data_IF_495370875279
#
_entry.id   IF_495370875279
#
_cell.length_a   1.000
_cell.length_b   1.000
_cell.length_c   1.000
_cell.angle_alpha   90.00
_cell.angle_beta   90.00
_cell.angle_gamma   90.00
#
_symmetry.space_group_name_H-M   'P 1'
#
loop_
_entity.id
_entity.type
_entity.pdbx_description
1 polymer ?
#
# COMPACT_ATOMS: atom_id res chain seq x y z
N UNK A 1 -25.35 -12.49 -1.77
CA UNK A 1 -24.93 -11.87 -2.84
C UNK A 1 -24.17 -12.83 -3.67
N UNK A 2 -23.79 -14.29 -4.75
CA UNK A 2 -23.35 -15.06 -5.11
C UNK A 2 -21.96 -14.52 -5.66
N UNK A 3 -20.82 -14.93 -5.32
CA UNK A 3 -19.66 -14.73 -5.73
C UNK A 3 -18.98 -15.60 -6.48
N UNK A 4 -18.68 -15.77 -7.53
CA UNK A 4 -17.82 -16.78 -8.41
C UNK A 4 -16.46 -16.42 -9.01
N UNK A 5 -15.88 -17.68 -8.21
CA UNK A 5 -14.26 -17.59 -8.66
C UNK A 5 -13.80 -17.95 -10.58
N UNK A 6 -12.82 -16.91 -11.10
CA UNK A 6 -12.07 -17.17 -11.68
C UNK A 6 -10.70 -17.06 -11.92
N UNK A 7 -10.02 -17.95 -12.37
CA UNK A 7 -8.54 -18.30 -12.12
C UNK A 7 -8.08 -17.40 -13.22
N UNK A 8 -7.06 -16.52 -12.63
CA UNK A 8 -5.94 -15.73 -13.18
C UNK A 8 -5.68 -15.91 -14.61
N UNK A 9 -5.27 -17.34 -14.76
CA UNK A 9 -4.75 -17.94 -16.27
C UNK A 9 -5.71 -17.77 -17.18
N UNK A 10 -7.37 -18.15 -17.05
CA UNK A 10 -8.63 -18.22 -17.06
C UNK A 10 -8.73 -16.59 -18.13
N UNK A 11 -8.71 -15.76 -17.73
CA UNK A 11 -9.16 -14.29 -17.80
C UNK A 11 -8.23 -13.42 -18.69
N UNK A 12 -7.23 -14.10 -19.25
CA UNK A 12 -6.13 -14.04 -20.43
C UNK A 12 -5.82 -12.40 -19.81
N UNK A 13 -5.95 -11.82 -18.73
CA UNK A 13 -5.54 -10.56 -18.79
C UNK A 13 -3.99 -10.14 -17.92
N UNK A 14 -3.72 -11.12 -17.56
CA UNK A 14 -2.19 -11.41 -17.50
C UNK A 14 -1.26 -11.43 -17.53
N UNK A 15 0.07 -11.05 -17.52
CA UNK A 15 1.42 -11.68 -17.97
C UNK A 15 1.46 -13.33 -17.32
N UNK A 16 2.21 -14.23 -18.24
CA UNK A 16 2.79 -15.06 -18.06
C UNK A 16 3.61 -15.21 -16.81
N UNK A 17 4.40 -13.98 -16.15
CA UNK A 17 5.20 -13.73 -15.04
C UNK A 17 4.20 -13.81 -13.48
N UNK A 18 3.47 -13.02 -13.82
CA UNK A 18 2.11 -12.81 -13.20
C UNK A 18 1.60 -14.23 -12.58
N UNK A 19 0.75 -15.38 -13.70
CA UNK A 19 0.74 -16.44 -13.46
C UNK A 19 1.39 -17.53 -12.59
N UNK A 20 2.66 -17.66 -13.44
CA UNK A 20 3.89 -18.33 -12.49
C UNK A 20 4.04 -17.80 -11.30
N UNK A 21 3.90 -16.61 -10.74
CA UNK A 21 4.18 -16.64 -9.54
C UNK A 21 3.41 -16.95 -8.36
N UNK A 22 1.81 -16.93 -9.18
CA UNK A 22 0.58 -17.31 -8.33
C UNK A 22 0.58 -18.85 -8.52
N UNK A 23 1.19 -19.34 -9.53
CA UNK A 23 1.14 -20.81 -9.43
C UNK A 23 2.78 -21.53 -8.91
N UNK A 24 3.30 -20.71 -7.93
CA UNK A 24 4.53 -20.80 -7.43
C UNK A 24 5.47 -21.64 -8.36
N UNK A 25 5.35 -21.22 -9.51
CA UNK A 25 6.21 -22.02 -10.81
C UNK A 25 7.84 -21.51 -10.35
N UNK A 26 8.75 -22.75 -10.31
CA UNK A 26 9.87 -22.72 -9.55
C UNK A 26 10.77 -22.06 -11.11
N UNK A 27 10.66 -21.90 -12.08
CA UNK A 27 11.31 -21.01 -12.93
C UNK A 27 11.16 -20.16 -12.29
N UNK A 28 10.56 -19.11 -11.55
CA UNK A 28 10.46 -17.80 -10.87
C UNK A 28 11.35 -17.36 -9.71
N UNK A 29 11.72 -18.84 -8.83
CA UNK A 29 11.96 -18.28 -7.44
C UNK A 29 13.07 -17.96 -7.49
N UNK A 30 14.16 -18.17 -8.15
CA UNK A 30 15.86 -16.81 -8.18
C UNK A 30 15.04 -15.79 -8.50
N UNK A 31 14.37 -15.35 -8.62
CA UNK A 31 13.97 -13.88 -9.15
C UNK A 31 13.03 -13.40 -7.95
N UNK A 32 12.82 -14.42 -7.07
CA UNK A 32 11.96 -13.81 -5.80
C UNK A 32 12.35 -14.11 -4.52
N UNK A 33 12.26 -13.19 -3.19
CA UNK A 33 12.62 -13.93 -1.78
C UNK A 33 11.26 -15.06 -1.80
N UNK A 34 10.04 -14.61 -1.34
CA UNK A 34 9.07 -15.85 -1.03
C UNK A 34 8.17 -15.63 -2.07
N UNK A 35 7.33 -16.76 -2.18
CA UNK A 35 5.60 -17.24 -2.70
C UNK A 35 4.79 -16.29 -2.02
N UNK A 36 3.55 -16.21 -2.35
CA UNK A 36 3.06 -15.06 -2.08
C UNK A 36 1.59 -16.11 -0.86
N UNK A 37 2.28 -16.86 0.09
CA UNK A 37 1.10 -17.14 0.86
C UNK A 37 1.52 -17.06 2.38
N UNK A 38 0.64 -17.26 3.43
CA UNK A 38 0.53 -16.67 4.61
C UNK A 38 1.88 -17.86 5.84
N UNK A 39 2.47 -19.04 5.00
CA UNK A 39 3.96 -19.85 5.77
C UNK A 39 5.00 -19.01 5.43
N UNK A 40 5.16 -18.36 3.96
CA UNK A 40 6.11 -17.31 3.35
C UNK A 40 6.42 -16.16 4.70
N UNK A 41 5.65 -15.64 5.37
CA UNK A 41 4.88 -14.61 6.49
C UNK A 41 6.09 -15.30 7.91
N UNK A 42 6.08 -16.27 7.68
CA UNK A 42 6.75 -16.83 9.12
C UNK A 42 8.10 -16.70 8.72
N UNK A 43 8.47 -17.04 7.89
CA UNK A 43 9.98 -16.92 7.28
C UNK A 43 10.56 -15.53 7.39
N UNK A 44 9.93 -14.72 6.72
CA UNK A 44 10.40 -13.28 6.53
C UNK A 44 9.93 -12.82 8.01
N UNK A 45 9.09 -12.86 8.94
CA UNK A 45 9.06 -12.55 10.02
C UNK A 45 10.78 -12.76 11.04
N UNK A 46 10.88 -14.07 10.88
CA UNK A 46 11.73 -15.10 11.72
C UNK A 46 13.32 -14.40 11.17
N UNK A 47 13.54 -13.82 9.74
CA UNK A 47 14.80 -13.62 9.13
C UNK A 47 14.91 -12.14 9.25
N UNK A 48 13.47 -11.23 9.19
CA UNK A 48 13.81 -9.73 9.42
C UNK A 48 14.83 -9.04 10.23
N UNK A 49 15.87 -8.79 9.81
CA UNK A 49 16.69 -8.08 10.87
C UNK A 49 16.75 -6.31 10.35
N UNK A 50 16.14 -5.72 11.37
CA UNK A 50 16.33 -4.38 10.81
C UNK A 50 16.81 -3.42 11.85
N UNK A 51 18.08 -2.35 11.54
CA UNK A 51 19.07 -1.93 12.37
C UNK A 51 18.68 -0.49 12.67
N UNK A 52 17.49 0.23 11.66
CA UNK A 52 17.41 1.38 11.80
C UNK A 52 16.65 2.09 12.89
N UNK A 53 16.52 3.01 13.32
CA UNK A 53 15.98 4.33 14.63
C UNK A 53 14.64 4.30 13.90
N UNK A 54 13.97 3.30 14.90
CA UNK A 54 12.21 3.56 14.33
C UNK A 54 11.92 5.23 15.51
N UNK A 55 12.34 5.79 16.35
CA UNK A 55 12.04 6.64 17.23
C UNK A 55 11.64 7.58 15.94
N UNK A 56 12.61 8.28 15.11
CA UNK A 56 12.68 9.19 13.88
C UNK A 56 11.60 9.42 13.20
N UNK A 57 11.24 7.80 12.59
CA UNK A 57 10.07 7.73 11.95
C UNK A 57 8.67 7.75 12.69
N UNK A 58 8.48 7.55 13.96
CA UNK A 58 7.36 7.45 15.14
C UNK A 58 7.26 9.03 15.50
N UNK A 59 8.12 9.82 16.02
CA UNK A 59 8.45 11.50 15.94
C UNK A 59 7.68 12.49 14.78
N UNK A 60 8.37 12.17 13.46
CA UNK A 60 7.89 12.53 12.14
C UNK A 60 6.43 12.33 12.07
N UNK A 61 6.18 11.00 12.18
CA UNK A 61 4.32 10.65 11.71
C UNK A 61 3.71 11.02 12.55
N UNK A 62 3.76 11.30 14.07
CA UNK A 62 2.83 12.00 15.01
C UNK A 62 2.89 13.74 14.65
N UNK A 63 3.88 14.10 14.37
CA UNK A 63 3.99 15.79 13.93
C UNK A 63 3.34 15.62 12.75
N UNK A 64 3.57 15.32 11.50
CA UNK A 64 2.61 15.08 10.21
C UNK A 64 1.03 14.74 10.71
N UNK A 65 0.83 14.52 11.73
CA UNK A 65 -0.61 13.92 12.07
C UNK A 65 -1.42 15.25 12.93
N UNK A 66 -0.24 15.47 13.77
CA UNK A 66 -0.89 16.90 14.91
C UNK A 66 -2.13 17.45 14.73
N UNK A 67 -2.15 17.65 13.31
CA UNK A 67 -3.08 18.74 12.68
C UNK A 67 -4.31 17.94 12.01
N UNK A 68 -4.00 16.52 11.81
CA UNK A 68 -5.41 16.17 11.15
C UNK A 68 -6.61 15.70 12.76
N UNK A 69 -7.57 16.99 12.58
CA UNK A 69 -8.78 16.24 13.05
C UNK A 69 -9.44 15.45 13.44
N UNK A 70 -10.10 14.97 14.68
CA UNK A 70 -11.01 13.74 14.68
C UNK A 70 -9.97 12.44 13.97
N UNK A 71 -8.87 12.46 14.46
CA UNK A 71 -8.21 10.85 14.13
C UNK A 71 -8.74 9.96 14.90
N UNK A 72 -9.19 8.92 13.65
CA UNK A 72 -9.54 7.61 14.84
C UNK A 72 -8.42 7.29 15.62
N UNK A 73 -8.55 6.27 16.64
CA UNK A 73 -7.66 5.97 17.46
C UNK A 73 -7.03 4.98 17.29
N UNK A 74 -7.19 4.14 16.15
CA UNK A 74 -6.38 3.35 15.41
C UNK A 74 -5.03 3.89 14.61
N UNK A 75 -5.40 4.59 14.49
CA UNK A 75 -4.27 5.50 13.70
C UNK A 75 -2.71 5.79 15.22
N UNK A 76 -3.27 6.32 16.06
CA UNK A 76 -2.09 6.58 17.19
C UNK A 76 -1.84 5.40 17.62
N UNK A 77 -2.60 4.47 17.58
CA UNK A 77 -2.33 2.72 18.43
C UNK A 77 -1.21 2.60 17.08
N UNK A 78 -1.03 2.54 15.79
CA UNK A 78 -0.40 2.19 14.77
C UNK A 78 0.83 2.69 14.81
N UNK A 79 0.81 4.41 14.53
CA UNK A 79 2.44 4.84 15.17
C UNK A 79 2.58 4.17 16.43
N UNK A 80 2.15 3.90 17.45
CA UNK A 80 3.18 4.09 18.64
C UNK A 80 3.62 2.53 18.33
N UNK A 81 2.91 1.40 17.82
CA UNK A 81 3.36 0.36 17.38
C UNK A 81 4.58 0.29 16.80
N UNK A 82 5.30 1.15 15.80
CA UNK A 82 6.27 1.29 14.76
C UNK A 82 7.35 1.05 15.99
N UNK A 83 7.13 1.73 16.85
CA UNK A 83 8.29 1.90 17.67
C UNK A 83 9.00 0.22 18.15
N UNK A 84 8.07 -0.27 18.08
CA UNK A 84 8.65 -1.67 18.85
C UNK A 84 9.45 -2.31 17.28
N UNK A 85 10.47 -3.50 17.68
CA UNK A 85 10.88 -4.50 16.73
C UNK A 85 9.94 -5.17 16.17
N UNK A 86 9.28 -5.64 17.22
CA UNK A 86 7.72 -6.21 16.73
C UNK A 86 6.82 -5.97 16.08
N UNK A 87 7.46 -5.15 15.48
CA UNK A 87 5.91 -4.75 14.31
C UNK A 87 6.63 -4.74 12.75
N UNK A 88 6.04 -5.22 12.08
CA UNK A 88 5.58 -5.25 10.70
C UNK A 88 4.86 -4.07 9.83
N UNK A 89 5.50 -3.34 8.65
CA UNK A 89 4.24 -3.21 7.95
C UNK A 89 3.74 -3.86 6.75
N UNK A 90 2.50 -3.58 6.34
CA UNK A 90 2.35 -3.86 4.97
C UNK A 90 1.32 -2.63 4.81
N UNK A 91 2.39 -2.56 3.36
CA UNK A 91 2.56 -1.54 2.51
C UNK A 91 1.50 -1.91 1.08
N UNK A 92 0.81 -0.91 0.88
CA UNK A 92 0.55 -0.60 -0.85
C UNK A 92 0.54 0.98 -1.01
N UNK A 93 0.46 1.15 -2.01
CA UNK A 93 0.55 2.36 -2.38
C UNK A 93 0.21 2.85 -4.00
N UNK A 94 -0.50 4.05 -4.25
CA UNK A 94 -0.75 4.30 -5.71
C UNK A 94 -0.55 6.13 -5.47
N UNK A 95 -0.73 6.84 -6.85
CA UNK A 95 -0.92 8.17 -7.24
C UNK A 95 -1.83 9.06 -6.21
N UNK A 96 -2.05 9.80 -6.36
CA UNK A 96 -3.56 10.58 -5.88
C UNK A 96 -4.50 10.37 -6.69
N UNK A 97 -5.42 10.58 -6.39
CA UNK A 97 -6.56 10.01 -7.81
C UNK A 97 -7.85 10.56 -7.30
N UNK A 98 -8.07 11.41 -8.14
CA UNK A 98 -9.65 12.24 -7.68
C UNK A 98 -10.76 11.53 -7.61
N UNK A 99 -11.48 11.34 -6.93
CA UNK A 99 -13.28 10.47 -6.70
C UNK A 99 -12.60 9.30 -6.27
N UNK A 100 -11.82 8.87 -5.50
CA UNK A 100 -11.59 7.79 -4.87
C UNK A 100 -10.78 7.17 -6.04
N UNK A 101 -10.60 7.45 -7.34
CA UNK A 101 -10.05 6.65 -8.22
C UNK A 101 -10.10 5.39 -8.84
N UNK A 102 -9.63 4.27 -9.54
CA UNK A 102 -10.34 3.10 -9.82
C UNK A 102 -10.47 2.29 -8.89
N UNK A 103 -11.24 0.94 -8.63
CA UNK A 103 -11.82 0.21 -8.05
C UNK A 103 -10.73 -0.62 -7.39
N UNK A 104 -9.49 -0.76 -8.34
CA UNK A 104 -8.54 -1.45 -7.96
C UNK A 104 -7.85 -0.96 -6.45
N UNK A 105 -8.12 0.49 -6.22
CA UNK A 105 -7.50 1.64 -5.28
C UNK A 105 -7.51 1.14 -3.93
N UNK A 106 -9.90 0.99 -3.98
CA UNK A 106 -10.12 0.93 -2.69
C UNK A 106 -9.87 -0.78 -2.26
N UNK A 107 -9.48 -1.68 -3.30
CA UNK A 107 -9.32 -3.46 -3.20
C UNK A 107 -7.87 -2.77 -2.58
N UNK A 108 -6.55 -2.28 -3.19
CA UNK A 108 -5.38 -2.28 -2.53
C UNK A 108 -5.54 -2.20 -0.82
N UNK A 109 -6.31 -0.80 -0.66
CA UNK A 109 -6.10 -0.56 0.58
C UNK A 109 -6.84 -1.86 1.77
N UNK A 110 -8.14 -2.06 1.14
CA UNK A 110 -9.04 -3.17 1.64
C UNK A 110 -8.52 -4.68 2.37
N UNK A 111 -7.03 -4.67 0.83
CA UNK A 111 -6.74 -5.87 0.88
C UNK A 111 -5.31 -6.21 2.10
N UNK A 112 -4.64 -4.83 2.35
CA UNK A 112 -3.72 -4.42 2.86
C UNK A 112 -4.13 -4.27 4.42
N UNK A 113 -5.53 -3.75 5.18
CA UNK A 113 -5.92 -3.63 5.92
C UNK A 113 -6.27 -5.10 6.46
N UNK A 114 -7.20 -5.92 5.35
CA UNK A 114 -7.44 -7.31 5.80
C UNK A 114 -6.35 -8.54 6.30
N UNK A 115 -5.58 -8.42 5.55
CA UNK A 115 -3.90 -9.23 5.37
C UNK A 115 -3.23 -8.75 7.40
N UNK A 116 -2.93 -7.37 7.17
CA UNK A 116 -2.91 -6.77 8.65
C UNK A 116 -3.36 -7.42 9.83
N UNK A 117 -4.93 -7.50 9.54
CA UNK A 117 -5.41 -8.31 10.60
C UNK A 117 -5.40 -9.72 10.50
N UNK A 118 -5.61 -10.55 9.53
CA UNK A 118 -5.49 -11.75 9.79
C UNK A 118 -3.91 -12.50 10.17
N UNK A 119 -2.77 -11.62 9.65
CA UNK A 119 -1.78 -11.98 10.27
C UNK A 119 -1.20 -11.38 11.71
N UNK A 120 -2.09 -10.71 12.60
CA UNK A 120 -2.16 -10.32 13.97
C UNK A 120 -2.85 -11.37 14.97
N UNK A 121 -3.86 -12.07 14.05
CA UNK A 121 -4.36 -12.91 14.52
C UNK A 121 -3.85 -14.58 14.44
N UNK A 122 -2.68 -14.63 13.70
CA UNK A 122 -1.60 -15.51 13.17
C UNK A 122 -0.26 -15.90 14.02
N UNK A 123 -0.14 -14.27 14.20
CA UNK A 123 1.36 -14.09 14.49
C UNK A 123 0.87 -13.04 16.08
N UNK A 124 0.11 -13.44 16.94
CA UNK A 124 -0.53 -12.29 18.50
C UNK A 124 0.62 -11.68 18.89
N UNK A 125 1.87 -11.84 19.14
CA UNK A 125 2.84 -11.68 19.22
C UNK A 125 3.44 -10.41 18.37
N UNK A 126 3.58 -10.34 17.29
CA UNK A 126 3.76 -9.45 16.10
C UNK A 126 2.35 -8.37 16.35
N UNK A 127 3.10 -7.20 15.94
CA UNK A 127 1.84 -5.87 15.17
C UNK A 127 2.26 -6.16 13.62
N UNK A 128 1.04 -5.87 12.94
CA UNK A 128 1.11 -5.44 11.97
C UNK A 128 0.24 -4.03 11.47
N UNK A 129 0.99 -3.27 10.91
CA UNK A 129 0.29 -1.79 10.56
C UNK A 129 0.06 -1.54 9.23
N UNK A 130 -0.99 -1.79 9.00
CA UNK A 130 -1.16 -1.89 7.01
C UNK A 130 -0.91 0.14 6.86
N UNK A 131 0.14 0.06 6.25
CA UNK A 131 0.44 1.17 5.20
C UNK A 131 0.35 1.85 3.91
N UNK A 132 -0.44 2.77 4.09
CA UNK A 132 -0.89 3.44 2.57
C UNK A 132 -0.21 4.67 2.19
N UNK A 133 0.99 4.21 1.10
CA UNK A 133 2.06 4.74 0.28
C UNK A 133 1.42 5.80 -0.38
N UNK A 134 1.37 7.31 -0.85
CA UNK A 134 0.69 8.13 -1.42
C UNK A 134 2.27 8.51 -2.09
N UNK A 135 2.14 7.92 -3.21
CA UNK A 135 3.58 8.31 -4.45
C UNK A 135 2.94 9.67 -5.25
N UNK A 136 2.84 10.59 -3.98
CA UNK A 136 2.87 12.32 -4.70
C UNK A 136 3.89 12.75 -5.24
N UNK A 137 4.86 11.88 -5.81
CA UNK A 137 6.25 12.34 -6.49
C UNK A 137 6.40 11.77 -7.63
N UNK A 138 5.28 11.08 -7.98
CA UNK A 138 4.47 10.06 -9.32
C UNK A 138 3.87 11.27 -10.39
N UNK A 139 4.14 11.11 -11.79
CA UNK A 139 3.82 12.36 -12.46
C UNK A 139 3.28 11.71 -13.62
N UNK A 140 2.85 10.25 -13.74
CA UNK A 140 1.65 10.01 -14.75
C UNK A 140 0.29 10.53 -14.61
N UNK A 141 0.10 11.50 -15.39
CA UNK A 141 -1.09 12.55 -15.19
C UNK A 141 -2.13 11.60 -16.23
N UNK A 142 -1.66 10.99 -16.65
CA UNK A 142 -2.98 10.54 -17.66
C UNK A 142 -3.36 9.16 -16.73
N UNK A 143 -2.62 8.98 -15.80
CA UNK A 143 -3.65 7.73 -14.81
C UNK A 143 -4.55 8.46 -13.90
N UNK A 144 -4.28 9.47 -13.40
CA UNK A 144 -5.09 10.32 -12.28
C UNK A 144 -6.17 11.44 -12.88
N UNK A 145 -6.07 11.98 -14.16
CA UNK A 145 -6.82 12.99 -14.75
C UNK A 145 -8.16 12.52 -15.07
N UNK A 146 -8.10 11.47 -15.06
CA UNK A 146 -10.03 11.22 -15.40
C UNK A 146 -10.85 10.08 -14.47
N UNK A 147 -12.11 10.07 -14.43
CA UNK A 147 -12.93 9.61 -13.63
C UNK A 147 -14.05 8.94 -14.77
N UNK A 148 -15.00 7.77 -14.29
CA UNK A 148 -15.98 7.47 -14.55
C UNK A 148 -17.44 8.15 -13.90
N UNK A 149 -18.24 8.30 -14.79
CA UNK A 149 -19.34 8.50 -14.22
C UNK A 149 -20.55 8.30 -15.05
N UNK A 150 -21.29 7.08 -14.69
CA UNK A 150 -22.56 6.61 -15.42
C UNK A 150 -21.97 6.02 -16.57
N UNK A 151 -20.83 5.42 -16.71
CA UNK A 151 -20.38 4.87 -17.90
C UNK A 151 -19.80 6.32 -18.86
N UNK A 152 -19.63 6.99 -18.48
CA UNK A 152 -19.18 8.39 -19.29
C UNK A 152 -17.37 8.67 -19.14
N UNK A 153 -16.69 8.49 -19.63
CA UNK A 153 -15.38 8.66 -19.00
C UNK A 153 -15.24 9.82 -19.42
N UNK A 154 -15.05 11.12 -17.96
CA UNK A 154 -14.71 12.54 -17.83
C UNK A 154 -13.32 12.65 -17.40
N UNK A 155 -12.75 13.22 -18.50
CA UNK A 155 -11.07 13.98 -18.30
C UNK A 155 -10.78 15.44 -18.04
N UNK A 156 -9.75 15.35 -17.30
CA UNK A 156 -9.58 16.97 -16.92
C UNK A 156 -8.21 16.99 -18.03
N UNK A 157 -8.45 18.04 -18.77
CA UNK A 157 -7.23 18.38 -19.80
C UNK A 157 -6.72 19.67 -18.90
N UNK A 158 -5.43 19.54 -18.42
CA UNK A 158 -4.95 20.83 -18.33
C UNK A 158 -3.81 20.98 -18.90
N UNK A 159 -3.93 22.64 -19.85
CA UNK A 159 -2.54 22.77 -20.55
C UNK A 159 -1.16 22.88 -20.17
N UNK A 160 0.09 22.16 -20.66
CA UNK A 160 1.13 22.00 -19.87
C UNK A 160 1.27 22.22 -18.44
N UNK A 161 0.98 21.60 -17.93
CA UNK A 161 1.42 21.62 -16.25
C UNK A 161 2.27 20.15 -15.99
N UNK A 162 3.93 20.76 -15.75
CA UNK A 162 4.60 20.02 -14.96
C UNK A 162 3.81 19.74 -13.17
N UNK A 163 4.34 18.82 -12.82
CA UNK A 163 3.99 18.20 -11.55
C UNK A 163 3.34 18.81 -10.67
N UNK A 164 1.63 18.02 -10.31
CA UNK A 164 0.83 18.50 -8.95
C UNK A 164 2.01 17.86 -7.88
N UNK A 165 2.73 19.06 -7.70
CA UNK A 165 3.14 19.22 -6.45
C UNK A 165 2.40 19.34 -5.15
N UNK A 166 1.80 18.56 -4.50
CA UNK A 166 1.03 18.97 -3.15
C UNK A 166 1.80 19.98 -2.53
N UNK A 167 1.42 21.16 -1.88
CA UNK A 167 2.51 22.10 -0.91
C UNK A 167 3.27 21.67 -0.03
N UNK A 168 4.23 21.13 -0.02
CA UNK A 168 5.53 20.97 0.69
C UNK A 168 4.86 21.59 2.02
N UNK A 169 4.35 21.30 3.12
CA UNK A 169 4.68 22.39 4.58
C UNK A 169 5.51 22.72 4.61
N UNK A 170 5.36 24.33 4.63
CA UNK A 170 6.28 25.44 4.48
C UNK A 170 6.75 24.94 5.93
N UNK A 171 8.03 24.81 6.02
CA UNK A 171 9.08 24.42 7.26
C UNK A 171 10.28 23.26 7.13
N UNK A 172 10.02 22.57 5.84
CA UNK A 172 11.31 21.77 5.59
C UNK A 172 12.44 22.91 5.17
N UNK A 173 13.79 22.75 5.47
CA UNK A 173 14.61 23.68 4.85
C UNK A 173 14.99 22.84 3.76
N UNK A 174 15.04 23.85 2.76
CA UNK A 174 15.63 23.44 1.19
C UNK A 174 16.86 22.60 1.21
N UNK A 175 17.05 21.35 0.25
CA UNK A 175 18.07 20.60 0.36
C UNK A 175 19.54 21.09 0.14
#
# INVERSE_FOLDING_TARGET
MKVKYIKYDETQCFSSTVIRYLNKDQKIAPFINQFPDLAAFKNIIKNRNFTGDRSILVDILLQQYQNIENQPEAIKANISYLKSNKTFTITTGHQLNIFTGPLYFVFKIVTTINLAKDLKKKFPEHNFVPVYWMATEDHDFEEINHTYLAGKKITWKKGRLSAVVAPVPSGLPDP
#
